data_IF_291899253047
#
_entry.id   IF_291899253047
#
_cell.length_a   1.000
_cell.length_b   1.000
_cell.length_c   1.000
_cell.angle_alpha   90.00
_cell.angle_beta   90.00
_cell.angle_gamma   90.00
#
_symmetry.space_group_name_H-M   'P 1'
#
loop_
_entity.id
_entity.type
_entity.pdbx_description
1 polymer ?
#
# COMPACT_ATOMS: atom_id res chain seq x y z
N UNK A 1 -18.12 46.01 -15.26
CA UNK A 1 -19.11 44.93 -15.00
C UNK A 1 -18.62 44.20 -13.51
N UNK A 2 -18.95 44.35 -12.39
CA UNK A 2 -18.56 43.78 -11.08
C UNK A 2 -19.12 42.39 -10.87
N UNK A 3 -17.59 41.93 -11.50
CA UNK A 3 -18.60 40.15 -10.84
C UNK A 3 -18.72 39.96 -9.34
N UNK A 4 -20.07 39.88 -9.00
CA UNK A 4 -20.45 39.31 -7.55
C UNK A 4 -19.81 38.11 -7.07
N UNK A 5 -19.01 37.76 -6.75
CA UNK A 5 -18.23 36.25 -5.93
C UNK A 5 -19.45 35.84 -5.21
N UNK A 6 -20.21 35.19 -4.69
CA UNK A 6 -20.71 34.50 -3.92
C UNK A 6 -19.43 34.09 -2.93
N UNK A 7 -19.80 34.00 -1.97
CA UNK A 7 -18.99 33.66 -0.87
C UNK A 7 -19.57 32.29 0.12
N UNK A 8 -18.78 31.13 0.08
CA UNK A 8 -19.46 30.20 1.30
C UNK A 8 -18.54 29.85 2.29
N UNK A 9 -19.67 29.85 3.18
CA UNK A 9 -19.05 29.76 4.35
C UNK A 9 -18.57 28.33 4.38
N UNK A 10 -16.92 27.93 5.17
CA UNK A 10 -16.30 26.85 4.97
C UNK A 10 -15.65 26.13 5.93
N UNK A 11 -16.53 25.28 6.60
CA UNK A 11 -16.30 24.60 7.80
C UNK A 11 -14.88 23.82 7.84
N UNK A 12 -13.48 23.85 8.32
CA UNK A 12 -12.46 22.82 8.22
C UNK A 12 -12.64 21.84 9.68
N UNK A 13 -12.77 20.61 9.40
CA UNK A 13 -12.96 19.45 10.77
C UNK A 13 -11.81 18.31 10.46
N UNK A 14 -11.16 18.10 11.02
CA UNK A 14 -9.73 17.05 11.50
C UNK A 14 -10.69 15.84 11.33
N UNK A 15 -10.33 14.71 10.33
CA UNK A 15 -10.74 13.80 10.02
C UNK A 15 -10.86 12.85 11.07
N UNK A 16 -9.85 12.91 11.57
CA UNK A 16 -9.14 11.57 12.48
C UNK A 16 -9.97 11.68 13.88
N UNK A 17 -9.92 13.15 14.89
CA UNK A 17 -10.65 13.35 16.12
C UNK A 17 -12.19 14.28 15.78
N UNK A 18 -12.54 14.56 14.23
CA UNK A 18 -13.69 15.30 14.75
C UNK A 18 -13.78 16.73 15.24
N UNK A 19 -12.64 17.17 15.33
CA UNK A 19 -12.72 18.70 15.92
C UNK A 19 -12.81 19.31 14.62
N UNK A 20 -13.11 21.06 15.05
CA UNK A 20 -13.23 21.87 14.17
C UNK A 20 -11.83 22.80 14.05
N UNK A 21 -10.78 22.80 13.02
CA UNK A 21 -9.86 23.66 12.81
C UNK A 21 -10.26 25.12 12.58
N UNK A 22 -11.30 25.28 12.13
CA UNK A 22 -11.71 27.01 12.02
C UNK A 22 -13.20 27.09 11.03
N UNK A 23 -13.24 28.03 10.52
CA UNK A 23 -14.80 28.78 9.59
C UNK A 23 -13.78 29.58 9.23
N UNK A 24 -13.52 29.95 7.64
CA UNK A 24 -13.54 30.66 6.48
C UNK A 24 -14.45 30.79 5.61
N UNK A 25 -14.00 32.22 4.80
CA UNK A 25 -15.17 32.59 3.77
C UNK A 25 -14.55 32.72 2.68
N UNK A 26 -15.11 31.11 1.67
CA UNK A 26 -13.84 31.31 0.44
C UNK A 26 -14.68 31.18 -1.02
N UNK A 27 -14.87 32.15 -2.09
CA UNK A 27 -15.48 32.36 -2.75
C UNK A 27 -15.96 30.72 -3.95
N UNK A 28 -17.36 30.94 -4.25
CA UNK A 28 -17.81 29.59 -4.35
C UNK A 28 -16.99 29.28 -5.70
N UNK A 29 -16.39 30.17 -6.90
CA UNK A 29 -15.65 30.02 -7.93
C UNK A 29 -14.10 29.75 -7.45
N UNK A 30 -13.39 29.75 -6.45
CA UNK A 30 -12.39 29.19 -6.00
C UNK A 30 -12.86 27.75 -5.29
N UNK A 31 -13.96 27.50 -5.25
CA UNK A 31 -14.07 25.70 -4.82
C UNK A 31 -14.58 25.13 -6.09
N UNK A 32 -14.16 23.78 -6.02
CA UNK A 32 -14.11 22.60 -7.31
C UNK A 32 -15.80 22.27 -7.36
N UNK A 33 -15.99 21.88 -8.80
CA UNK A 33 -17.91 21.66 -9.18
C UNK A 33 -17.85 20.46 -7.74
N UNK A 34 -17.49 19.44 -7.65
CA UNK A 34 -17.95 18.50 -6.40
C UNK A 34 -16.15 18.34 -6.01
N UNK A 35 -16.73 17.56 -4.79
CA UNK A 35 -15.96 16.53 -4.18
C UNK A 35 -15.61 15.29 -4.11
N UNK A 36 -16.54 14.85 -5.14
CA UNK A 36 -16.79 13.51 -5.12
C UNK A 36 -15.31 12.61 -5.69
N UNK A 37 -14.27 13.43 -5.99
CA UNK A 37 -12.85 12.89 -6.37
C UNK A 37 -11.81 13.18 -5.32
N UNK A 38 -11.00 12.97 -4.86
CA UNK A 38 -9.90 13.10 -4.38
C UNK A 38 -9.49 14.78 -4.75
N UNK A 39 -9.60 15.28 -3.65
CA UNK A 39 -9.34 16.44 -4.24
C UNK A 39 -8.46 17.09 -2.75
N UNK A 40 -7.44 17.78 -3.09
CA UNK A 40 -6.53 18.70 -2.28
C UNK A 40 -6.38 19.79 -2.43
N UNK A 41 -6.66 20.48 -0.85
CA UNK A 41 -6.74 21.72 -0.81
C UNK A 41 -5.66 22.41 -0.12
N UNK A 42 -4.87 23.73 -0.88
CA UNK A 42 -3.98 24.50 -0.22
C UNK A 42 -4.19 24.97 1.35
N UNK A 43 -4.33 24.96 2.21
CA UNK A 43 -4.40 25.85 3.38
C UNK A 43 -3.25 26.79 4.46
N UNK A 44 -3.01 27.88 4.20
CA UNK A 44 -2.14 28.48 5.31
C UNK A 44 -0.49 27.88 4.79
N UNK A 45 -0.03 27.25 3.52
CA UNK A 45 1.12 27.07 2.30
C UNK A 45 1.33 25.51 3.32
N UNK A 46 0.00 24.46 3.83
CA UNK A 46 0.25 23.18 4.05
C UNK A 46 -0.94 22.47 3.10
N UNK A 47 -0.54 21.46 2.38
CA UNK A 47 -1.27 20.67 1.20
C UNK A 47 -2.26 19.70 2.62
N UNK A 48 -3.51 19.55 2.46
CA UNK A 48 -4.45 18.76 2.94
C UNK A 48 -5.44 18.22 1.75
N UNK A 49 -5.93 16.85 2.45
CA UNK A 49 -6.42 15.74 1.69
C UNK A 49 -8.22 15.82 2.23
N UNK A 50 -9.19 16.04 1.13
CA UNK A 50 -10.40 16.20 1.45
C UNK A 50 -10.62 14.98 1.24
N UNK A 51 -11.11 14.21 2.69
CA UNK A 51 -11.78 12.90 2.45
C UNK A 51 -12.86 12.51 2.76
N UNK A 52 -13.80 14.28 3.11
CA UNK A 52 -15.01 14.32 2.86
C UNK A 52 -15.69 15.40 3.05
N UNK A 53 -16.73 15.59 2.34
CA UNK A 53 -17.72 16.82 2.23
C UNK A 53 -19.42 16.91 2.14
N UNK A 54 -19.78 18.11 2.73
CA UNK A 54 -21.09 18.14 2.86
C UNK A 54 -21.25 19.46 2.64
N UNK A 55 -22.34 20.08 1.71
CA UNK A 55 -22.38 19.16 0.33
C UNK A 55 -21.25 18.69 -0.48
N UNK A 56 -21.58 17.79 -1.33
CA UNK A 56 -20.80 17.61 -1.48
C UNK A 56 -20.44 18.24 -3.24
N UNK A 57 -21.31 18.89 -3.93
CA UNK A 57 -21.44 19.64 -5.23
C UNK A 57 -21.44 21.40 -4.73
N UNK A 58 -21.19 22.00 -5.72
CA UNK A 58 -21.07 23.23 -5.63
C UNK A 58 -22.47 23.89 -6.12
N UNK A 59 -23.61 22.79 -6.97
CA UNK A 59 -24.99 23.26 -7.03
C UNK A 59 -25.50 23.08 -5.43
N UNK A 60 -24.96 22.29 -4.42
CA UNK A 60 -25.79 22.69 -3.48
C UNK A 60 -24.98 23.33 -2.17
N UNK A 61 -24.41 23.27 -2.58
CA UNK A 61 -23.27 24.19 -1.16
C UNK A 61 -23.28 25.89 -1.62
N UNK A 62 -23.83 25.90 -2.90
CA UNK A 62 -23.81 27.59 -3.13
C UNK A 62 -25.07 27.67 -2.63
N UNK A 63 -26.47 27.07 -3.00
CA UNK A 63 -28.24 26.62 -2.25
C UNK A 63 -27.88 27.19 -0.61
N UNK A 64 -26.79 26.39 0.11
CA UNK A 64 -26.91 26.13 1.35
C UNK A 64 -26.11 27.41 1.53
N UNK A 65 -25.49 28.10 0.77
CA UNK A 65 -24.22 29.04 1.41
C UNK A 65 -22.95 28.17 2.45
N UNK A 66 -23.07 26.96 2.56
CA UNK A 66 -22.46 26.36 4.09
C UNK A 66 -21.81 24.86 3.09
N UNK A 67 -20.26 24.94 3.47
CA UNK A 67 -20.11 23.32 3.16
C UNK A 67 -18.99 23.25 4.30
N UNK A 68 -19.10 22.05 4.76
CA UNK A 68 -18.12 21.94 5.63
C UNK A 68 -17.25 20.24 4.83
N UNK A 69 -16.02 20.39 5.28
CA UNK A 69 -14.50 19.52 4.76
C UNK A 69 -13.99 18.90 5.92
N UNK A 70 -14.34 17.56 5.75
CA UNK A 70 -13.52 17.12 6.83
C UNK A 70 -12.19 16.70 5.80
N UNK A 71 -10.95 17.10 6.75
CA UNK A 71 -9.65 16.88 5.89
C UNK A 71 -8.41 16.38 6.44
N UNK A 72 -7.12 16.01 6.13
CA UNK A 72 -6.51 15.56 6.69
C UNK A 72 -4.89 15.90 6.36
N UNK A 73 -4.12 16.77 6.81
CA UNK A 73 -3.01 17.57 6.78
C UNK A 73 -2.34 15.96 5.52
N UNK A 74 -2.02 16.35 4.63
CA UNK A 74 -0.88 15.68 3.78
C UNK A 74 1.03 15.71 4.51
N UNK A 75 1.18 14.58 4.97
CA UNK A 75 2.71 14.66 5.79
C UNK A 75 3.74 13.99 3.97
N UNK A 76 4.33 15.33 3.75
CA UNK A 76 5.45 14.46 2.89
C UNK A 76 6.45 13.77 3.71
N UNK A 77 6.45 12.33 3.95
CA UNK A 77 7.19 11.42 3.95
C UNK A 77 8.44 11.85 3.64
N UNK A 78 9.97 11.82 3.76
CA UNK A 78 11.03 11.45 3.00
C UNK A 78 11.03 10.34 2.45
N UNK A 79 11.12 9.74 1.08
CA UNK A 79 11.12 8.39 0.60
C UNK A 79 12.18 7.57 1.43
N UNK A 80 13.27 8.28 1.71
CA UNK A 80 14.41 7.64 2.35
C UNK A 80 14.27 6.98 3.81
N UNK A 81 13.14 7.90 4.51
CA UNK A 81 12.61 7.24 6.15
C UNK A 81 11.72 6.15 6.01
N UNK A 82 11.11 5.58 4.61
CA UNK A 82 10.28 4.74 4.40
C UNK A 82 11.19 3.31 4.64
N UNK A 83 10.68 2.42 5.40
CA UNK A 83 11.62 1.39 5.66
C UNK A 83 10.61 0.19 5.20
N UNK A 84 11.50 -0.66 4.47
CA UNK A 84 10.38 -2.09 3.98
C UNK A 84 10.28 -3.03 4.88
N UNK A 85 8.94 -3.37 4.75
CA UNK A 85 8.48 -4.10 5.37
C UNK A 85 8.85 -5.95 5.79
N UNK A 86 9.86 -5.96 4.61
CA UNK A 86 10.23 -7.41 4.47
C UNK A 86 12.20 -7.30 4.57
N UNK A 87 13.12 -8.27 5.25
CA UNK A 87 14.10 -7.98 4.30
C UNK A 87 14.57 -8.73 3.35
N UNK A 88 13.98 -9.38 2.92
CA UNK A 88 13.90 -9.44 0.99
C UNK A 88 13.01 -9.60 0.44
N UNK A 89 12.80 -9.61 -1.08
CA UNK A 89 11.97 -9.81 -2.04
C UNK A 89 11.76 -11.00 -2.86
N UNK A 90 11.47 -11.18 -4.07
CA UNK A 90 11.92 -12.03 -5.18
C UNK A 90 11.63 -11.03 -6.18
N UNK A 91 12.65 -11.23 -7.19
CA UNK A 91 12.44 -10.24 -8.24
C UNK A 91 11.75 -10.46 -9.53
N UNK A 92 12.35 -12.07 -9.80
CA UNK A 92 10.85 -12.54 -10.67
C UNK A 92 9.37 -12.91 -10.44
N UNK A 93 8.45 -11.87 -11.21
CA UNK A 93 7.20 -12.31 -10.75
C UNK A 93 6.69 -13.50 -11.76
N UNK A 94 5.71 -14.56 -11.35
CA UNK A 94 5.19 -15.50 -11.59
C UNK A 94 4.42 -15.14 -13.19
N UNK A 95 4.84 -16.28 -14.57
CA UNK A 95 4.27 -15.85 -15.65
C UNK A 95 2.81 -16.14 -14.87
N UNK A 96 1.90 -15.19 -15.90
CA UNK A 96 0.22 -15.07 -15.55
C UNK A 96 -0.27 -15.34 -17.21
N UNK A 97 -1.34 -15.68 -17.02
CA UNK A 97 -1.85 -16.17 -18.04
C UNK A 97 -3.12 -15.02 -18.44
N UNK A 98 -3.59 -14.85 -19.74
CA UNK A 98 -4.48 -13.77 -20.29
C UNK A 98 -5.91 -14.61 -19.98
N UNK A 99 -6.21 -15.12 -18.98
CA UNK A 99 -7.55 -16.01 -18.18
C UNK A 99 -7.91 -14.34 -17.58
N UNK A 100 -9.34 -14.77 -18.01
CA UNK A 100 -10.56 -13.58 -17.21
C UNK A 100 -10.50 -14.21 -15.76
N UNK A 101 -10.44 -13.72 -14.33
CA UNK A 101 -10.43 -13.78 -13.18
C UNK A 101 -12.11 -13.69 -13.19
N UNK A 102 -12.51 -14.77 -11.75
CA UNK A 102 -13.69 -15.12 -11.95
C UNK A 102 -14.34 -14.38 -10.53
N UNK A 103 -13.22 -14.07 -9.54
CA UNK A 103 -13.13 -13.55 -8.37
C UNK A 103 -13.20 -14.74 -7.42
N UNK A 104 -12.90 -15.92 -7.93
CA UNK A 104 -13.04 -16.93 -6.41
C UNK A 104 -11.57 -17.59 -6.45
N UNK A 105 -10.45 -16.74 -7.14
CA UNK A 105 -8.92 -17.13 -7.14
C UNK A 105 -8.19 -17.10 -5.79
N UNK A 106 -7.84 -17.30 -5.49
CA UNK A 106 -6.37 -17.15 -4.32
C UNK A 106 -5.86 -16.08 -5.34
N UNK A 107 -5.77 -14.85 -4.22
CA UNK A 107 -5.31 -13.82 -4.54
C UNK A 107 -3.65 -13.89 -3.19
N UNK A 108 -2.29 -13.08 -4.27
CA UNK A 108 -1.29 -13.81 -3.40
C UNK A 108 -1.04 -11.60 -3.90
N UNK A 109 -0.28 -11.22 -2.69
CA UNK A 109 -0.02 -9.82 -3.22
C UNK A 109 1.74 -10.20 -3.42
N UNK A 110 2.30 -9.24 -3.93
CA UNK A 110 3.23 -8.95 -4.83
C UNK A 110 4.85 -9.77 -3.60
N UNK A 111 4.46 -8.87 -3.10
CA UNK A 111 5.74 -8.83 -1.75
C UNK A 111 5.56 -10.39 -1.19
N UNK A 112 4.38 -11.06 -1.27
CA UNK A 112 4.28 -12.70 -0.87
C UNK A 112 4.94 -13.86 -1.48
N UNK A 113 4.98 -13.65 -3.18
CA UNK A 113 5.29 -14.10 -4.15
C UNK A 113 6.84 -14.89 -3.88
N UNK A 114 6.68 -16.25 -3.57
CA UNK A 114 7.87 -17.20 -3.41
C UNK A 114 8.39 -16.54 -2.10
N UNK A 115 7.88 -16.11 -1.13
CA UNK A 115 8.76 -15.86 0.18
C UNK A 115 8.72 -17.12 0.63
N UNK A 116 7.86 -18.06 0.83
CA UNK A 116 7.95 -19.39 1.02
C UNK A 116 8.46 -20.88 -0.22
N UNK A 117 9.14 -21.25 -0.53
CA UNK A 117 9.31 -22.21 -1.40
C UNK A 117 9.62 -23.64 -1.15
N UNK A 118 9.72 -24.61 -1.93
CA UNK A 118 10.50 -25.64 -2.08
C UNK A 118 11.87 -25.75 -2.90
N UNK A 119 12.68 -26.09 -2.47
CA UNK A 119 13.72 -25.98 -3.27
C UNK A 119 14.78 -27.74 -3.01
N UNK A 120 14.97 -27.93 -3.96
CA UNK A 120 16.20 -29.22 -3.97
C UNK A 120 17.27 -28.86 -3.56
N UNK A 121 17.35 -29.79 -2.25
CA UNK A 121 18.69 -30.06 -1.41
C UNK A 121 19.86 -30.18 -2.28
N UNK A 122 19.76 -30.62 -3.94
CA UNK A 122 21.03 -30.24 -4.67
C UNK A 122 21.66 -28.73 -4.60
N UNK A 123 21.08 -27.49 -4.41
CA UNK A 123 21.15 -26.87 -3.89
C UNK A 123 21.00 -25.73 -2.88
N UNK A 124 21.75 -26.45 -1.93
CA UNK A 124 21.99 -25.94 -0.86
C UNK A 124 23.27 -25.20 -0.69
N UNK A 125 24.27 -25.47 -1.92
CA UNK A 125 25.10 -23.94 -1.03
C UNK A 125 24.57 -22.93 -1.57
N UNK A 126 23.74 -22.70 -2.57
CA UNK A 126 22.75 -21.69 -3.48
C UNK A 126 21.68 -20.61 -2.26
N UNK A 127 21.23 -21.96 -1.57
CA UNK A 127 20.26 -21.30 -0.97
C UNK A 127 20.82 -20.77 0.30
N UNK A 128 22.15 -21.83 0.83
CA UNK A 128 22.78 -20.64 2.26
C UNK A 128 23.64 -19.43 1.98
N UNK A 129 23.45 -19.80 0.61
CA UNK A 129 24.35 -18.16 0.63
C UNK A 129 23.11 -16.55 0.22
N UNK A 130 22.03 -17.04 -0.36
CA UNK A 130 20.74 -16.46 -0.47
C UNK A 130 20.13 -15.81 1.22
N UNK A 131 19.92 -17.34 2.24
CA UNK A 131 19.70 -17.17 3.47
C UNK A 131 20.62 -16.09 4.02
N UNK A 132 21.75 -16.28 3.53
CA UNK A 132 22.49 -15.45 4.97
C UNK A 132 23.33 -14.08 4.43
N UNK A 133 22.39 -14.00 3.07
CA UNK A 133 22.09 -12.21 2.43
C UNK A 133 21.04 -11.47 3.40
N UNK A 134 19.99 -12.53 3.65
CA UNK A 134 18.83 -12.33 3.81
C UNK A 134 18.76 -11.89 5.39
N UNK A 135 20.02 -12.96 6.37
CA UNK A 135 19.80 -13.07 7.91
C UNK A 135 20.81 -11.78 8.13
N UNK A 136 22.23 -11.47 6.82
CA UNK A 136 22.54 -10.27 7.51
C UNK A 136 22.05 -8.62 7.34
N UNK A 137 20.91 -8.44 6.47
CA UNK A 137 20.20 -7.51 6.36
C UNK A 137 18.81 -7.27 7.36
N UNK A 138 18.30 -8.62 8.01
CA UNK A 138 17.39 -8.60 9.10
C UNK A 138 18.21 -8.51 10.26
N UNK A 139 19.73 -8.59 10.23
CA UNK A 139 20.17 -8.74 11.97
C UNK A 139 20.34 -7.02 11.96
N UNK A 140 21.16 -6.75 10.82
CA UNK A 140 22.18 -5.47 10.48
C UNK A 140 21.40 -3.84 10.42
N UNK A 141 20.05 -4.58 9.02
CA UNK A 141 19.44 -3.01 8.91
C UNK A 141 18.14 -2.88 9.39
N UNK A 142 17.69 -3.53 10.41
CA UNK A 142 16.64 -3.25 11.19
C UNK A 142 16.20 -1.93 11.87
N UNK A 143 15.27 -1.30 11.32
CA UNK A 143 14.73 -0.18 12.35
C UNK A 143 13.17 -0.15 12.76
N UNK A 144 13.20 0.04 13.62
CA UNK A 144 11.99 0.58 14.88
C UNK A 144 10.55 -1.08 14.29
N UNK A 145 9.80 -0.92 13.24
CA UNK A 145 9.27 -2.14 12.99
C UNK A 145 9.81 -2.54 10.97
N UNK A 146 10.46 -1.92 10.64
CA UNK A 146 11.18 -2.13 9.40
C UNK A 146 12.44 -2.52 8.92
N UNK A 147 13.15 -2.44 7.92
CA UNK A 147 14.36 -2.63 7.68
C UNK A 147 14.82 -1.38 6.81
N UNK A 148 15.97 -0.93 6.77
CA UNK A 148 16.62 0.20 5.64
C UNK A 148 17.10 -0.28 4.38
N UNK A 149 17.23 -1.33 4.55
CA UNK A 149 17.29 -2.28 3.32
C UNK A 149 16.92 -3.56 2.74
N UNK A 150 16.87 -3.88 1.40
CA UNK A 150 15.85 -5.03 0.89
C UNK A 150 17.01 -5.72 0.27
N UNK A 151 16.99 -7.15 0.42
CA UNK A 151 17.72 -7.82 -0.53
C UNK A 151 17.02 -8.94 -1.67
N UNK A 152 17.05 -8.36 -2.67
CA UNK A 152 16.34 -8.43 -4.16
C UNK A 152 16.78 -9.83 -4.19
N UNK A 153 16.25 -11.33 -4.09
CA UNK A 153 16.59 -12.81 -4.47
C UNK A 153 16.02 -12.73 -6.03
N UNK A 154 17.19 -13.19 -6.77
CA UNK A 154 17.15 -13.93 -8.17
C UNK A 154 17.07 -15.06 -8.23
N UNK A 155 17.29 -15.99 -7.12
CA UNK A 155 18.22 -17.45 -7.11
C UNK A 155 17.19 -18.48 -6.31
N UNK A 156 17.17 -19.18 -6.37
CA UNK A 156 17.10 -20.35 -7.51
C UNK A 156 16.23 -19.72 -9.03
N UNK A 157 16.89 -19.90 -9.82
CA UNK A 157 15.93 -19.81 -10.73
C UNK A 157 15.01 -20.58 -11.28
N UNK A 158 15.19 -22.39 -11.19
CA UNK A 158 14.97 -23.03 -11.07
C UNK A 158 14.90 -24.00 -9.67
N UNK A 159 14.23 -23.91 -8.67
CA UNK A 159 14.24 -24.41 -7.42
C UNK A 159 13.75 -26.11 -7.19
N UNK A 160 13.55 -26.46 -8.40
CA UNK A 160 12.99 -27.74 -8.66
C UNK A 160 13.93 -28.33 -9.64
N UNK A 161 15.47 -29.62 -9.50
CA UNK A 161 16.08 -29.57 -10.35
C UNK A 161 15.86 -31.06 -11.17
N UNK A 162 14.51 -31.37 -10.95
CA UNK A 162 13.72 -32.27 -11.78
C UNK A 162 12.38 -32.12 -11.42
N UNK A 163 11.43 -32.81 -12.21
CA UNK A 163 10.05 -32.68 -12.45
C UNK A 163 9.80 -34.22 -11.77
N UNK A 164 8.44 -33.37 -10.68
CA UNK A 164 8.12 -34.40 -9.19
C UNK A 164 6.47 -34.28 -9.55
N UNK A 165 6.10 -35.48 -9.98
CA UNK A 165 4.42 -35.83 -9.94
C UNK A 165 3.56 -35.11 -8.82
N UNK A 166 2.43 -34.68 -8.80
CA UNK A 166 2.13 -34.07 -7.32
C UNK A 166 1.52 -35.31 -6.77
N UNK A 167 1.01 -35.99 -6.86
CA UNK A 167 1.22 -37.84 -5.73
C UNK A 167 2.58 -37.87 -5.23
N UNK A 168 3.55 -37.63 -5.82
CA UNK A 168 4.87 -38.31 -5.00
C UNK A 168 4.85 -36.53 -3.85
N UNK A 169 4.99 -35.45 -4.93
CA UNK A 169 4.85 -34.36 -3.78
C UNK A 169 3.96 -34.57 -2.49
N UNK A 170 2.92 -35.08 -3.07
CA UNK A 170 1.47 -34.89 -2.09
C UNK A 170 2.18 -36.39 -0.62
N UNK A 171 2.50 -37.02 -0.93
CA UNK A 171 2.94 -38.48 -0.13
C UNK A 171 4.49 -37.74 0.43
N UNK A 172 5.25 -37.26 -0.14
CA UNK A 172 6.13 -36.24 0.84
C UNK A 172 5.51 -35.41 2.03
N UNK A 173 4.88 -35.12 1.56
CA UNK A 173 3.73 -33.62 2.71
C UNK A 173 3.41 -34.62 3.51
N UNK A 174 2.88 -35.76 3.60
CA UNK A 174 1.72 -36.33 4.38
C UNK A 174 2.80 -37.32 5.11
N UNK A 175 4.11 -37.79 4.87
CA UNK A 175 4.69 -38.37 5.60
C UNK A 175 5.77 -37.65 6.86
N UNK A 176 6.22 -36.53 6.79
CA UNK A 176 6.26 -35.45 7.46
C UNK A 176 5.21 -34.98 8.67
N UNK A 177 4.11 -35.75 8.64
CA UNK A 177 2.75 -35.71 10.00
C UNK A 177 3.31 -36.66 11.04
N UNK A 178 4.26 -37.46 10.75
CA UNK A 178 4.60 -38.10 11.93
C UNK A 178 6.08 -38.24 12.51
N UNK A 179 6.40 -36.71 13.07
CA UNK A 179 7.93 -36.99 14.09
C UNK A 179 7.62 -35.18 14.65
N UNK A 180 6.62 -35.61 15.79
CA UNK A 180 6.97 -34.70 16.88
C UNK A 180 7.20 -35.29 18.34
N UNK A 181 8.68 -34.91 18.81
CA UNK A 181 8.83 -34.83 19.79
C UNK A 181 10.50 -34.79 20.05
#
# INVERSE_FOLDING_TARGET
>A
MTSFSLNIEVTFIDALTDESLGVTQIPANNLPDSFERDTIINLSGADWNVLNARPKTRTQYTKSKTLILWIRQIELVNPQDILYSLPSICDPIPEVNDRDVSGDELTIAEDDWRQFELVSTKLDDKVDREISKIRFIHDNTKERIGWREIHIRKKPEIPIASNISLAHLASLLKAVSYTHL
#
